data_IF_122134051365
#
_entry.id   IF_122134051365
#
_cell.length_a   1.000
_cell.length_b   1.000
_cell.length_c   1.000
_cell.angle_alpha   90.00
_cell.angle_beta   90.00
_cell.angle_gamma   90.00
#
_symmetry.space_group_name_H-M   'P 1'
#
loop_
_entity.id
_entity.type
_entity.pdbx_description
1 polymer ?
#
# COMPACT_ATOMS: atom_id res chain seq x y z
N UNK A 1 29.16 0.09 3.31
CA UNK A 1 27.82 0.75 3.66
C UNK A 1 26.71 0.45 2.69
N UNK A 2 25.97 -0.21 3.02
CA UNK A 2 25.23 -0.71 2.26
C UNK A 2 23.90 0.58 1.66
N UNK A 3 23.60 0.94 0.35
CA UNK A 3 22.55 1.98 0.83
C UNK A 3 21.34 1.77 0.77
N UNK A 4 20.47 2.94 0.70
CA UNK A 4 18.91 2.65 0.72
C UNK A 4 18.16 3.23 -1.08
N UNK A 5 16.95 2.34 -0.61
CA UNK A 5 16.03 3.30 -1.93
C UNK A 5 14.85 3.32 -1.53
N UNK A 6 14.08 4.22 -1.62
CA UNK A 6 12.58 4.33 -1.54
C UNK A 6 11.64 4.59 -2.81
N UNK A 7 10.34 4.10 -3.00
CA UNK A 7 9.66 4.64 -3.74
C UNK A 7 8.36 4.98 -3.15
N UNK A 8 8.06 5.98 -3.01
CA UNK A 8 6.70 6.94 -2.88
C UNK A 8 5.79 7.27 -3.89
N UNK A 9 4.82 6.65 -3.69
CA UNK A 9 3.52 6.40 -4.75
C UNK A 9 2.47 6.86 -4.26
N UNK A 10 1.64 8.07 -4.39
CA UNK A 10 0.30 9.22 -4.04
C UNK A 10 -0.47 9.38 -5.63
N UNK A 11 -1.15 8.92 -5.67
CA UNK A 11 -2.58 8.95 -7.04
C UNK A 11 -4.15 9.12 -6.41
N UNK A 12 -4.41 10.32 -6.69
CA UNK A 12 -4.84 11.26 -6.01
C UNK A 12 -5.71 11.30 -7.75
N UNK A 13 -5.72 11.35 -9.12
CA UNK A 13 -6.06 11.62 -10.40
C UNK A 13 -6.15 10.43 -11.10
N UNK A 14 -7.41 9.95 -11.97
CA UNK A 14 -7.45 8.62 -12.68
C UNK A 14 -7.96 9.27 -14.48
N UNK A 15 -6.48 8.60 -14.90
CA UNK A 15 -7.16 9.21 -16.46
C UNK A 15 -8.38 8.99 -17.35
N UNK A 16 -8.26 8.00 -16.92
CA UNK A 16 -9.61 7.43 -17.26
C UNK A 16 -10.95 7.15 -16.26
N UNK A 17 -11.30 7.53 -15.22
CA UNK A 17 -11.82 7.16 -14.33
C UNK A 17 -12.16 8.79 -13.55
N UNK A 18 -12.11 9.85 -13.99
CA UNK A 18 -12.38 11.17 -12.86
C UNK A 18 -13.17 11.54 -12.08
N UNK A 19 -14.09 10.44 -11.99
CA UNK A 19 -15.46 10.39 -11.21
C UNK A 19 -14.41 9.81 -9.81
N UNK A 20 -13.78 8.83 -9.66
CA UNK A 20 -13.10 8.46 -9.27
C UNK A 20 -11.65 9.25 -8.22
N UNK A 21 -11.98 10.19 -8.29
CA UNK A 21 -10.87 11.42 -7.84
C UNK A 21 -10.83 11.00 -6.36
N UNK A 22 -9.82 10.61 -5.64
CA UNK A 22 -9.16 11.04 -4.38
C UNK A 22 -8.69 12.57 -4.31
N UNK A 23 -7.89 12.38 -2.64
CA UNK A 23 -7.57 14.25 -2.30
C UNK A 23 -6.32 13.58 -1.35
N UNK A 24 -6.36 12.87 -0.47
CA UNK A 24 -4.81 12.29 0.29
C UNK A 24 -3.77 11.93 -0.05
N UNK A 25 -4.34 10.88 -0.78
CA UNK A 25 -3.04 10.18 -1.46
C UNK A 25 -1.55 10.87 -2.15
N UNK A 26 -1.50 12.08 -2.53
CA UNK A 26 -0.51 12.77 -2.87
C UNK A 26 -0.02 13.28 -1.58
N UNK A 27 -0.77 13.51 -0.40
CA UNK A 27 -0.48 14.41 0.83
C UNK A 27 0.41 13.02 1.47
N UNK A 28 -0.16 11.62 1.43
CA UNK A 28 0.56 10.41 1.81
C UNK A 28 1.91 10.52 1.25
N UNK A 29 1.86 10.49 0.36
CA UNK A 29 3.42 10.10 -0.23
C UNK A 29 4.43 11.18 0.12
N UNK A 30 4.22 12.40 -0.08
CA UNK A 30 5.06 13.58 1.04
C UNK A 30 5.17 13.46 1.94
N UNK A 31 4.37 12.95 2.67
CA UNK A 31 4.53 12.69 4.30
C UNK A 31 5.51 11.47 4.72
N UNK A 32 5.23 10.26 3.57
CA UNK A 32 6.13 9.08 3.82
C UNK A 32 7.84 9.24 3.38
N UNK A 33 7.44 10.38 2.51
CA UNK A 33 9.28 11.10 1.78
C UNK A 33 9.85 12.04 3.35
N UNK A 34 8.61 12.85 3.81
CA UNK A 34 9.16 13.45 4.91
C UNK A 34 9.71 12.74 6.07
N UNK A 35 8.82 11.81 6.36
CA UNK A 35 9.33 10.69 7.51
C UNK A 35 10.76 9.95 7.43
N UNK A 36 11.00 9.19 5.96
CA UNK A 36 11.78 8.62 5.41
C UNK A 36 13.14 9.37 5.61
N UNK A 37 12.80 10.59 5.12
CA UNK A 37 14.25 11.56 5.11
C UNK A 37 14.78 12.10 6.67
N UNK A 38 13.49 12.39 7.56
CA UNK A 38 13.74 13.15 8.37
C UNK A 38 14.17 11.86 9.55
N UNK A 39 13.77 11.27 9.96
CA UNK A 39 13.43 10.23 10.75
C UNK A 39 13.74 8.78 10.75
N UNK A 40 13.64 7.96 9.10
CA UNK A 40 14.38 7.23 8.98
C UNK A 40 15.70 6.88 8.66
N UNK A 41 16.41 8.20 8.34
CA UNK A 41 17.83 7.71 7.61
C UNK A 41 18.03 8.05 5.97
N UNK A 42 16.72 8.22 5.42
CA UNK A 42 16.81 8.08 3.94
C UNK A 42 17.34 9.30 3.44
N UNK A 43 18.21 9.91 2.20
CA UNK A 43 18.65 11.02 1.56
C UNK A 43 17.95 11.13 0.92
N UNK A 44 17.56 12.82 0.30
CA UNK A 44 16.53 13.28 -0.77
C UNK A 44 16.56 12.72 -1.98
N UNK A 45 17.84 12.10 -2.70
CA UNK A 45 18.76 11.29 -3.78
C UNK A 45 18.25 9.64 -3.38
N UNK A 46 17.61 9.25 -2.54
CA UNK A 46 17.32 7.73 -2.20
C UNK A 46 16.08 7.51 -2.46
N UNK A 47 14.99 8.84 -2.35
CA UNK A 47 13.66 8.40 -2.83
C UNK A 47 13.09 9.08 -3.33
N UNK A 48 12.34 8.35 -4.62
CA UNK A 48 11.78 8.76 -5.63
C UNK A 48 10.36 9.59 -5.33
N UNK A 49 9.86 9.71 -5.93
CA UNK A 49 7.99 10.48 -5.68
C UNK A 49 7.48 10.29 -6.89
N UNK A 50 6.58 9.42 -6.57
CA UNK A 50 5.64 9.66 -8.41
C UNK A 50 4.14 9.50 -8.08
N UNK A 51 3.69 10.64 -8.73
CA UNK A 51 2.53 11.27 -7.97
C UNK A 51 1.25 11.46 -9.63
N UNK A 52 0.05 11.36 -9.35
CA UNK A 52 -0.68 10.94 -10.47
C UNK A 52 -0.32 10.96 -12.05
N UNK A 53 -0.23 12.18 -12.87
CA UNK A 53 0.38 11.50 -14.10
C UNK A 53 1.78 10.85 -14.47
N UNK A 54 2.47 11.04 -13.04
CA UNK A 54 3.83 10.07 -13.55
C UNK A 54 3.44 8.73 -12.63
N UNK A 55 2.70 8.59 -12.20
CA UNK A 55 2.55 6.68 -11.27
C UNK A 55 1.54 6.44 -12.29
N UNK A 56 2.02 5.91 -13.60
CA UNK A 56 1.38 5.06 -14.44
C UNK A 56 1.99 3.72 -13.81
N UNK A 57 1.03 2.75 -14.44
CA UNK A 57 1.94 1.04 -13.93
C UNK A 57 3.11 0.89 -14.47
N UNK A 58 3.45 1.40 -15.37
CA UNK A 58 4.82 1.47 -16.33
C UNK A 58 5.90 2.24 -15.19
N UNK A 59 5.67 2.87 -15.33
CA UNK A 59 6.74 3.99 -14.20
C UNK A 59 6.85 3.86 -13.06
N UNK A 60 5.69 2.80 -12.14
CA UNK A 60 6.04 2.41 -10.76
C UNK A 60 6.22 1.05 -11.11
N UNK A 61 6.07 0.25 -11.67
CA UNK A 61 6.62 -1.25 -12.15
C UNK A 61 8.65 -1.31 -12.77
N UNK A 62 8.72 -0.19 -13.09
CA UNK A 62 9.96 0.26 -13.76
C UNK A 62 11.12 0.69 -12.69
N UNK A 63 10.36 1.67 -11.67
CA UNK A 63 11.21 1.64 -10.18
C UNK A 63 11.57 0.35 -9.47
N UNK A 64 10.47 0.09 -9.31
CA UNK A 64 10.49 -1.04 -8.16
C UNK A 64 11.62 -2.27 -8.96
N UNK A 65 11.47 -2.39 -9.83
CA UNK A 65 12.79 -3.14 -11.20
C UNK A 65 14.09 -2.50 -11.25
N UNK A 66 14.01 -1.14 -11.20
CA UNK A 66 15.86 -0.51 -10.55
C UNK A 66 15.86 -0.62 -9.32
N UNK A 67 14.99 -0.87 -8.53
CA UNK A 67 15.03 -1.04 -6.90
C UNK A 67 15.40 -2.53 -6.71
N UNK A 68 15.02 -3.40 -7.28
CA UNK A 68 15.24 -4.64 -7.22
C UNK A 68 16.97 -4.98 -7.62
N UNK A 69 17.21 -4.14 -9.21
CA UNK A 69 18.10 -4.78 -9.42
C UNK A 69 19.60 -3.90 -8.53
N UNK A 70 19.22 -3.15 -8.14
CA UNK A 70 19.95 -2.37 -7.25
C UNK A 70 20.54 -3.09 -5.95
N UNK A 71 19.73 -4.01 -5.22
CA UNK A 71 19.73 -4.46 -4.34
C UNK A 71 20.24 -6.01 -4.55
N UNK A 72 19.90 -6.78 -5.76
CA UNK A 72 20.87 -7.94 -6.15
C UNK A 72 22.22 -7.73 -6.63
N UNK A 73 22.75 -6.16 -7.28
CA UNK A 73 23.83 -5.87 -7.04
C UNK A 73 24.39 -5.82 -5.73
N UNK A 74 24.02 -5.74 -4.66
CA UNK A 74 24.24 -5.21 -3.55
C UNK A 74 24.76 -3.35 -3.42
N UNK A 75 23.89 -2.65 -4.38
CA UNK A 75 24.15 -1.64 -3.71
C UNK A 75 22.97 -0.71 -2.80
N UNK A 76 21.90 -1.90 -3.03
CA UNK A 76 21.12 -1.64 -1.53
C UNK A 76 20.60 -2.57 -0.57
N UNK A 77 20.58 -2.02 0.59
CA UNK A 77 20.49 -3.30 1.48
C UNK A 77 19.29 -2.82 2.76
N UNK A 78 18.39 -2.10 2.16
CA UNK A 78 16.89 -1.47 2.82
C UNK A 78 16.34 -0.46 1.54
N UNK A 79 15.38 -1.31 1.50
CA UNK A 79 14.12 -0.80 0.20
C UNK A 79 12.81 -0.29 1.19
N UNK A 80 11.98 0.62 0.89
CA UNK A 80 10.84 1.45 1.13
C UNK A 80 9.94 0.93 0.05
N UNK A 81 8.71 0.94 -0.14
CA UNK A 81 7.87 1.09 -0.88
C UNK A 81 6.54 1.37 -0.66
N UNK A 82 5.90 2.48 -0.82
CA UNK A 82 4.82 2.96 -0.59
C UNK A 82 3.59 3.53 -1.20
N UNK A 83 2.76 2.73 -1.56
CA UNK A 83 1.43 3.44 -2.68
C UNK A 83 0.42 3.73 -1.60
N UNK A 84 0.19 4.26 -2.22
CA UNK A 84 -1.64 5.40 -1.58
C UNK A 84 -2.38 5.63 -3.19
N UNK A 85 -3.16 4.78 -2.91
CA UNK A 85 -4.28 5.05 -4.12
C UNK A 85 -5.63 4.05 -4.03
N UNK A 86 -6.47 4.07 -4.94
CA UNK A 86 -7.63 3.05 -5.02
C UNK A 86 -7.07 1.25 -5.20
N UNK A 87 -7.74 0.86 -4.37
CA UNK A 87 -7.25 -0.63 -4.65
C UNK A 87 -8.65 -1.36 -5.50
N UNK A 88 -8.66 -2.50 -5.83
CA UNK A 88 -9.53 -3.01 -6.59
C UNK A 88 -9.72 -4.67 -6.57
N UNK A 89 -9.58 -5.31 -7.20
CA UNK A 89 -9.80 -6.95 -7.60
C UNK A 89 -9.83 -7.17 -9.07
N UNK A 90 -9.54 -8.46 -9.51
CA UNK A 90 -9.22 -8.89 -10.53
C UNK A 90 -9.19 -10.18 -10.41
N UNK A 91 -9.79 -11.60 -11.51
CA UNK A 91 -10.02 -12.62 -11.45
C UNK A 91 -8.85 -13.10 -11.44
N UNK A 92 -8.62 -14.21 -10.13
CA UNK A 92 -7.34 -14.82 -9.76
C UNK A 92 -7.51 -15.91 -11.37
N UNK A 93 -5.97 -15.74 -11.98
CA UNK A 93 -5.60 -16.40 -13.27
C UNK A 93 -4.51 -17.80 -12.73
N UNK A 94 -3.75 -17.61 -11.38
CA UNK A 94 -3.01 -18.34 -11.14
C UNK A 94 -3.14 -19.73 -10.15
N UNK A 95 -4.51 -19.35 -9.75
CA UNK A 95 -5.49 -20.56 -9.22
C UNK A 95 -5.05 -20.76 -7.56
N UNK A 96 -4.35 -19.57 -6.76
CA UNK A 96 -3.38 -19.87 -5.89
C UNK A 96 -4.19 -19.05 -4.35
N UNK A 97 -5.29 -18.30 -5.01
CA UNK A 97 -6.13 -17.66 -3.74
C UNK A 97 -7.36 -18.41 -3.47
N UNK A 98 -7.66 -18.95 -2.42
CA UNK A 98 -9.11 -19.81 -2.15
C UNK A 98 -10.06 -19.10 -2.61
N UNK A 99 -10.39 -17.63 -2.97
CA UNK A 99 -11.72 -16.76 -3.18
C UNK A 99 -11.64 -16.67 -4.46
N UNK A 100 -10.24 -16.96 -5.56
CA UNK A 100 -10.38 -16.75 -6.83
C UNK A 100 -10.32 -15.45 -7.48
N UNK A 101 -10.33 -14.44 -6.43
CA UNK A 101 -9.63 -13.35 -6.61
C UNK A 101 -8.44 -12.59 -6.52
N UNK A 102 -7.48 -12.11 -6.69
CA UNK A 102 -6.40 -11.34 -6.70
C UNK A 102 -6.79 -9.97 -6.21
N UNK A 103 -6.04 -9.59 -5.03
CA UNK A 103 -5.56 -8.13 -5.12
C UNK A 103 -5.17 -6.99 -6.21
N UNK A 104 -5.51 -5.77 -6.63
CA UNK A 104 -4.69 -5.10 -7.27
C UNK A 104 -4.97 -3.37 -6.79
N UNK A 105 -4.16 -2.85 -7.47
CA UNK A 105 -3.48 -1.71 -7.74
C UNK A 105 -3.65 -0.89 -8.70
N UNK A 106 -4.60 0.44 -8.52
CA UNK A 106 -4.96 1.57 -9.18
C UNK A 106 -4.32 2.12 -9.33
N UNK A 107 -3.15 2.22 -10.94
CA UNK A 107 -2.14 3.63 -11.27
C UNK A 107 -3.25 4.48 -11.98
N UNK A 108 -2.06 5.53 -12.14
CA UNK A 108 -3.10 6.82 -12.48
C UNK A 108 -3.74 6.36 -14.25
N UNK A 109 -3.08 5.66 -14.81
CA UNK A 109 -3.67 5.23 -16.18
C UNK A 109 -4.61 4.03 -16.16
N UNK A 110 -5.17 3.76 -15.44
CA UNK A 110 -5.94 2.44 -14.62
C UNK A 110 -7.09 2.29 -16.10
N UNK A 111 -7.31 1.71 -16.73
CA UNK A 111 -7.91 1.15 -17.82
C UNK A 111 -9.14 0.27 -18.10
N UNK A 112 -10.00 0.08 -18.48
CA UNK A 112 -11.02 -1.50 -18.74
C UNK A 112 -10.92 -1.69 -20.35
N UNK A 113 -10.97 -3.24 -20.25
CA UNK A 113 -10.93 -3.70 -21.36
C UNK A 113 -11.69 -4.82 -21.71
N UNK A 114 -12.64 -4.75 -23.19
CA UNK A 114 -13.94 -5.97 -22.69
C UNK A 114 -13.91 -6.25 -20.82
N UNK A 115 -15.03 -5.32 -20.80
CA UNK A 115 -15.63 -5.40 -19.38
C UNK A 115 -14.68 -6.23 -17.89
N UNK A 116 -13.49 -6.17 -18.17
CA UNK A 116 -12.32 -6.08 -17.24
C UNK A 116 -11.39 -5.13 -17.29
N UNK A 117 -10.13 -5.46 -16.27
CA UNK A 117 -9.38 -4.53 -16.18
C UNK A 117 -8.39 -4.92 -17.57
N UNK A 118 -7.82 -3.42 -17.34
CA UNK A 118 -6.98 -4.19 -19.00
C UNK A 118 -5.68 -4.24 -18.15
N UNK A 119 -4.62 -5.74 -18.16
CA UNK A 119 -3.44 -6.04 -17.16
C UNK A 119 -2.26 -4.80 -17.46
N UNK A 120 -2.13 -4.39 -18.66
CA UNK A 120 -1.43 -3.46 -19.42
C UNK A 120 -1.64 -2.09 -18.32
N UNK A 121 -2.77 -1.72 -17.40
CA UNK A 121 -2.96 -1.16 -17.01
C UNK A 121 -3.85 -1.00 -15.35
N UNK A 122 -3.16 -1.97 -14.62
CA UNK A 122 -3.38 -2.31 -13.07
C UNK A 122 -2.29 -3.20 -12.73
N UNK A 123 -1.81 -3.28 -11.56
CA UNK A 123 -1.03 -3.66 -11.10
C UNK A 123 -1.41 -4.94 -9.99
N UNK A 124 -0.99 -6.03 -10.10
CA UNK A 124 -1.67 -7.21 -9.53
C UNK A 124 -0.82 -7.71 -8.19
N UNK A 125 -0.71 -7.75 -7.26
CA UNK A 125 -0.57 -8.05 -6.27
C UNK A 125 0.64 -9.34 -6.34
N UNK A 126 0.18 -10.67 -7.15
CA UNK A 126 0.74 -11.66 -7.73
C UNK A 126 2.39 -10.75 -8.85
N UNK A 127 2.18 -9.40 -9.27
CA UNK A 127 3.41 -9.24 -9.93
C UNK A 127 3.82 -8.25 -9.19
N UNK A 128 3.54 -7.91 -7.75
CA UNK A 128 4.63 -7.14 -6.78
C UNK A 128 4.99 -8.39 -6.37
N UNK A 129 4.31 -9.73 -5.78
CA UNK A 129 5.24 -10.55 -5.17
C UNK A 129 6.04 -11.35 -6.09
N UNK A 130 5.99 -11.31 -7.06
CA UNK A 130 7.13 -12.12 -7.90
C UNK A 130 8.15 -11.61 -8.27
N UNK A 131 7.87 -9.93 -8.09
CA UNK A 131 9.53 -8.77 -8.23
C UNK A 131 9.94 -9.27 -6.71
N UNK A 132 9.28 -9.02 -5.83
CA UNK A 132 10.22 -9.41 -4.27
C UNK A 132 10.60 -10.41 -3.90
N UNK A 133 9.77 -11.51 -4.30
CA UNK A 133 10.70 -13.13 -4.20
C UNK A 133 11.91 -13.00 -4.76
N UNK A 134 12.59 -11.97 -5.68
CA UNK A 134 13.74 -12.25 -6.09
C UNK A 134 14.75 -11.80 -5.43
N UNK A 135 14.42 -10.77 -4.28
CA UNK A 135 15.48 -9.67 -3.14
C UNK A 135 16.40 -11.01 -2.53
N UNK A 136 17.51 -10.75 -2.31
CA UNK A 136 18.48 -11.04 -1.52
C UNK A 136 17.99 -11.27 -0.07
N UNK A 137 17.88 -12.67 0.68
CA UNK A 137 17.96 -12.68 1.81
C UNK A 137 18.00 -11.60 3.21
N UNK A 138 19.07 -10.93 2.61
CA UNK A 138 19.95 -9.74 3.67
C UNK A 138 19.41 -8.47 3.65
N UNK A 139 18.33 -8.26 2.34
CA UNK A 139 17.68 -7.16 1.69
C UNK A 139 16.70 -6.71 2.67
N UNK A 140 16.37 -6.01 3.21
CA UNK A 140 15.18 -5.46 4.07
C UNK A 140 14.09 -4.65 3.33
N UNK A 141 13.11 -5.51 2.90
CA UNK A 141 12.14 -4.32 2.55
C UNK A 141 10.70 -4.35 3.51
N UNK A 142 10.62 -2.76 3.16
CA UNK A 142 9.19 -2.63 3.86
C UNK A 142 7.94 -1.80 2.95
N UNK A 143 7.12 -2.49 2.85
CA UNK A 143 6.32 -2.11 2.33
C UNK A 143 4.96 -1.23 2.75
N UNK A 144 4.42 -0.40 2.61
CA UNK A 144 3.24 0.43 3.40
C UNK A 144 1.92 0.30 1.74
N UNK A 145 0.87 -0.24 2.16
CA UNK A 145 -0.05 0.00 1.45
C UNK A 145 -1.09 0.85 2.00
N UNK A 146 -1.46 1.99 1.80
CA UNK A 146 -2.64 2.76 1.72
C UNK A 146 -3.77 2.56 0.83
N UNK A 147 -3.92 1.83 0.84
CA UNK A 147 -5.33 1.18 -0.50
C UNK A 147 -6.28 0.08 -0.22
N UNK A 148 -7.48 -0.11 -0.33
CA UNK A 148 -8.52 -1.13 -0.76
C UNK A 148 -9.07 -1.96 -1.41
N UNK A 149 -9.03 -3.05 -1.14
CA UNK A 149 -9.42 -4.36 -1.69
C UNK A 149 -10.50 -4.63 -1.76
N UNK A 150 -11.55 -4.21 -1.01
CA UNK A 150 -13.24 -4.64 -0.40
C UNK A 150 -13.89 -3.53 -0.53
N UNK A 151 -15.24 -3.28 -1.37
CA UNK A 151 -15.83 -2.29 -1.27
C UNK A 151 -17.25 -2.57 -0.39
N UNK A 152 -17.13 -3.63 0.47
CA UNK A 152 -18.44 -4.02 1.48
C UNK A 152 -18.30 -3.10 2.46
N UNK A 153 -17.24 -2.57 3.03
CA UNK A 153 -16.96 -1.43 4.40
C UNK A 153 -17.67 -0.50 4.46
N UNK A 154 -18.68 0.57 3.05
CA UNK A 154 -19.27 1.84 2.97
C UNK A 154 -20.58 1.90 4.21
N UNK A 155 -20.21 2.29 5.21
CA UNK A 155 -21.39 2.43 6.14
C UNK A 155 -22.20 4.36 5.22
N UNK A 156 -23.44 4.58 5.93
CA UNK A 156 -23.66 5.76 5.69
C UNK A 156 -23.06 6.71 6.76
N UNK A 157 -22.36 6.64 7.63
CA UNK A 157 -21.60 7.37 8.36
C UNK A 157 -20.66 7.82 7.29
N UNK A 158 -19.92 7.25 6.80
CA UNK A 158 -18.87 7.30 5.90
C UNK A 158 -18.99 8.55 5.03
N UNK A 159 -20.64 9.19 4.46
CA UNK A 159 -20.81 9.80 3.78
C UNK A 159 -21.14 11.22 4.21
N UNK A 160 -21.53 11.20 6.02
CA UNK A 160 -21.41 12.41 6.86
C UNK A 160 -19.96 13.39 7.00
N UNK A 161 -19.31 12.80 6.82
CA UNK A 161 -18.04 13.19 7.40
C UNK A 161 -17.20 13.58 6.76
N UNK A 162 -17.06 14.02 5.57
CA UNK A 162 -16.14 13.90 4.38
C UNK A 162 -15.07 13.43 4.23
N UNK A 163 -15.62 11.66 4.17
CA UNK A 163 -14.70 10.71 3.85
C UNK A 163 -14.88 10.16 2.49
N UNK A 164 -14.08 9.22 1.62
CA UNK A 164 -13.85 8.77 0.57
C UNK A 164 -13.67 7.03 1.10
N UNK A 165 -13.80 5.99 0.27
CA UNK A 165 -13.88 4.72 0.32
C UNK A 165 -12.02 4.56 -1.11
N UNK A 166 -11.29 4.18 -0.67
CA UNK A 166 -10.10 4.01 -1.47
C UNK A 166 -10.24 2.43 -2.79
N UNK A 167 -11.09 3.03 -2.67
CA UNK A 167 -11.85 1.19 -3.81
C UNK A 167 -12.64 1.57 -5.06
N UNK A 168 -12.22 1.25 -5.99
CA UNK A 168 -12.77 0.86 -7.21
C UNK A 168 -13.16 -0.46 -8.00
N UNK A 169 -15.35 -0.47 -7.61
CA UNK A 169 -15.16 -1.93 -7.99
C UNK A 169 -15.20 -1.98 -9.59
N UNK A 170 -14.53 -3.67 -9.78
CA UNK A 170 -14.19 -4.25 -10.74
C UNK A 170 -15.33 -3.76 -11.93
N UNK A 171 -14.74 -3.97 -13.45
CA UNK A 171 -15.80 -3.27 -14.65
C UNK A 171 -17.49 -4.13 -14.30
N UNK A 172 -17.19 -5.42 -14.68
CA UNK A 172 -18.10 -6.29 -14.20
C UNK A 172 -18.85 -7.10 -13.27
N UNK A 173 -20.62 -7.11 -13.15
CA UNK A 173 -21.07 -7.68 -11.93
C UNK A 173 -20.37 -9.33 -11.70
N UNK A 174 -19.91 -9.75 -13.18
CA UNK A 174 -19.67 -11.10 -12.97
C UNK A 174 -18.01 -11.64 -11.94
N UNK A 175 -17.34 -10.40 -12.28
CA UNK A 175 -15.70 -10.00 -11.18
C UNK A 175 -16.12 -9.64 -10.08
N UNK A 176 -17.58 -9.13 -9.74
CA UNK A 176 -17.80 -8.70 -8.27
C UNK A 176 -18.58 -9.93 -7.51
N UNK A 177 -19.02 -10.10 -8.19
CA UNK A 177 -19.69 -11.75 -7.55
C UNK A 177 -18.72 -12.67 -7.10
N UNK A 178 -17.41 -12.76 -7.57
CA UNK A 178 -16.58 -13.53 -7.36
C UNK A 178 -15.89 -13.49 -6.54
N UNK A 179 -15.94 -12.15 -5.84
CA UNK A 179 -14.68 -11.16 -4.63
C UNK A 179 -15.70 -11.60 -3.86
N UNK A 180 -16.90 -11.82 -3.24
CA UNK A 180 -17.70 -12.15 -2.30
C UNK A 180 -17.06 -13.01 -1.08
N UNK A 181 -16.15 -13.82 -1.38
CA UNK A 181 -15.29 -15.37 -0.53
C UNK A 181 -14.84 -14.59 0.67
N UNK A 182 -14.30 -15.28 1.41
CA UNK A 182 -13.55 -15.03 2.95
C UNK A 182 -12.05 -14.53 2.47
N UNK A 183 -11.83 -13.39 2.14
CA UNK A 183 -10.41 -12.95 1.71
C UNK A 183 -9.29 -13.09 3.02
N UNK A 184 -7.93 -13.63 2.15
CA UNK A 184 -6.59 -13.64 2.66
C UNK A 184 -5.81 -13.00 2.04
N UNK A 185 -4.57 -12.07 2.35
CA UNK A 185 -4.33 -11.52 1.61
C UNK A 185 -2.96 -11.94 1.01
N UNK A 186 -2.81 -12.40 -0.44
CA UNK A 186 -1.68 -13.31 -0.93
C UNK A 186 -0.37 -12.90 -1.27
N UNK A 187 0.18 -11.49 -1.12
CA UNK A 187 1.37 -10.98 -1.18
C UNK A 187 2.05 -11.56 0.08
N UNK A 188 1.63 -11.44 1.08
CA UNK A 188 2.06 -11.92 2.02
C UNK A 188 2.46 -12.88 2.66
N UNK A 189 1.52 -14.02 2.41
CA UNK A 189 1.84 -15.59 2.64
C UNK A 189 2.73 -15.89 1.97
N UNK A 190 3.00 -15.69 0.56
CA UNK A 190 3.90 -16.35 -0.11
C UNK A 190 5.18 -15.87 -0.31
N UNK A 191 5.31 -14.59 0.50
CA UNK A 191 6.53 -14.03 1.02
C UNK A 191 7.51 -15.04 2.03
N UNK A 192 6.33 -14.55 3.26
CA UNK A 192 6.70 -15.89 4.48
C UNK A 192 6.75 -17.45 3.71
N UNK A 193 6.28 -17.93 3.08
CA UNK A 193 6.04 -19.32 2.70
C UNK A 193 7.85 -19.72 2.19
N UNK A 194 8.47 -18.33 1.06
CA UNK A 194 9.73 -18.94 1.11
C UNK A 194 10.84 -18.38 1.60
N UNK A 195 10.60 -17.95 3.14
CA UNK A 195 11.48 -18.14 4.02
C UNK A 195 11.90 -16.58 4.10
N UNK A 196 11.13 -15.53 3.23
CA UNK A 196 11.84 -14.25 3.18
C UNK A 196 11.57 -13.39 4.38
N UNK A 197 12.32 -13.83 5.84
CA UNK A 197 12.58 -13.09 6.96
C UNK A 197 12.38 -11.85 7.22
N UNK A 198 12.73 -10.79 6.14
CA UNK A 198 13.12 -9.12 6.33
C UNK A 198 12.29 -8.83 5.00
N UNK A 199 10.96 -9.30 5.21
CA UNK A 199 9.56 -8.77 4.56
C UNK A 199 9.00 -8.04 5.94
N UNK A 200 8.46 -7.07 5.38
CA UNK A 200 7.40 -6.20 6.12
C UNK A 200 6.63 -5.47 5.45
N UNK A 201 5.15 -5.83 5.85
CA UNK A 201 4.05 -5.38 5.55
C UNK A 201 3.27 -4.78 6.33
N UNK A 202 2.58 -3.27 6.14
CA UNK A 202 1.88 -2.97 6.79
C UNK A 202 0.71 -2.22 5.36
N UNK A 203 -0.39 -2.82 6.08
CA UNK A 203 -1.97 -2.28 5.49
C UNK A 203 -2.58 -1.60 6.29
N UNK A 204 -2.94 -0.65 5.77
CA UNK A 204 -4.08 0.25 6.02
C UNK A 204 -5.32 -0.20 6.60
N UNK A 205 -5.80 -1.52 6.30
CA UNK A 205 -7.22 -2.42 6.42
C UNK A 205 -6.89 -3.62 6.37
N UNK A 206 -7.79 -4.50 6.97
CA UNK A 206 -7.75 -5.79 6.84
C UNK A 206 -7.98 -6.19 5.29
N UNK A 207 -8.30 -7.43 4.51
CA UNK A 207 -8.71 -7.75 3.48
C UNK A 207 -10.21 -7.37 3.13
N UNK A 208 -11.01 -7.47 4.55
CA UNK A 208 -12.83 -7.19 4.23
C UNK A 208 -13.14 -6.20 4.91
N UNK A 209 -11.69 -4.65 4.96
CA UNK A 209 -12.45 -3.18 4.93
C UNK A 209 -11.82 -2.56 3.95
N UNK A 210 -12.38 -1.19 4.39
CA UNK A 210 -11.67 0.10 3.52
C UNK A 210 -10.91 1.10 4.45
N UNK A 211 -10.32 1.47 3.46
CA UNK A 211 -9.48 2.10 3.94
C UNK A 211 -10.05 3.50 3.61
N UNK A 212 -9.88 4.66 4.55
CA UNK A 212 -10.59 5.63 4.37
C UNK A 212 -9.68 7.30 3.62
N UNK A 213 -9.98 7.80 2.44
CA UNK A 213 -9.19 8.99 2.34
C UNK A 213 -10.25 10.17 3.05
N UNK A 214 -9.53 10.87 3.97
CA UNK A 214 -10.41 11.72 4.93
C UNK A 214 -9.53 13.12 4.96
N UNK A 215 -10.82 14.64 5.55
CA UNK A 215 -9.73 15.96 6.20
C UNK A 215 -9.61 15.44 7.55
N UNK A 216 -8.15 15.41 7.93
CA UNK A 216 -7.43 15.48 9.32
C UNK A 216 -7.08 16.62 9.53
N UNK A 217 -6.53 17.23 10.49
CA UNK A 217 -5.84 18.55 10.69
C UNK A 217 -6.23 19.65 9.71
N UNK A 218 -7.27 19.37 9.06
CA UNK A 218 -7.98 20.77 7.90
C UNK A 218 -7.32 20.64 6.45
N UNK A 219 -6.51 19.29 6.37
CA UNK A 219 -5.91 18.43 5.09
C UNK A 219 -6.69 17.39 4.76
N UNK A 220 -6.20 17.19 3.25
CA UNK A 220 -6.82 15.41 2.63
C UNK A 220 -5.63 14.50 3.07
N UNK A 221 -5.91 13.22 3.67
CA UNK A 221 -5.16 12.25 4.08
C UNK A 221 -5.38 10.86 4.09
N UNK A 222 -4.86 9.97 3.45
CA UNK A 222 -5.05 8.45 4.04
C UNK A 222 -5.17 8.64 5.58
N UNK A 223 -6.10 7.66 5.73
CA UNK A 223 -6.56 8.17 7.67
C UNK A 223 -4.97 7.26 8.10
N UNK A 224 -4.98 6.24 7.60
CA UNK A 224 -3.57 4.94 7.85
C UNK A 224 -1.86 5.74 7.67
N UNK A 225 -1.74 6.30 6.83
CA UNK A 225 -0.51 7.32 6.23
C UNK A 225 -0.77 8.19 7.23
N UNK A 226 -1.67 9.11 7.61
CA UNK A 226 -1.66 10.11 8.67
C UNK A 226 -0.95 9.74 9.83
N UNK A 227 -1.95 9.16 10.93
CA UNK A 227 -1.83 8.08 11.76
C UNK A 227 -0.32 7.61 11.99
N UNK A 228 0.43 6.88 10.95
CA UNK A 228 1.78 6.39 11.32
C UNK A 228 2.59 7.35 11.20
N UNK A 229 2.70 8.47 10.21
CA UNK A 229 3.19 9.36 9.65
C UNK A 229 3.20 10.13 11.63
N UNK A 230 1.94 10.43 12.10
CA UNK A 230 2.14 11.48 13.52
C UNK A 230 2.70 10.22 14.66
N UNK A 231 2.52 8.98 14.72
CA UNK A 231 2.74 8.14 15.85
C UNK A 231 4.54 7.90 15.66
N UNK A 232 4.92 7.73 14.74
CA UNK A 232 6.72 7.92 14.26
C UNK A 232 7.34 8.90 14.79
N UNK A 233 6.55 10.06 14.53
CA UNK A 233 7.06 11.58 14.74
C UNK A 233 7.40 11.41 15.89
N UNK A 234 5.74 11.62 16.36
CA UNK A 234 5.86 11.80 18.07
C UNK A 234 6.60 11.25 18.87
N UNK A 235 6.89 10.03 18.36
CA UNK A 235 7.63 8.72 19.19
C UNK A 235 9.51 9.11 19.04
N UNK A 236 9.68 9.94 17.91
CA UNK A 236 11.26 10.22 17.09
C UNK A 236 11.37 8.39 16.93
N UNK A 237 10.79 7.60 16.62
CA UNK A 237 10.85 6.37 16.09
C UNK A 237 11.22 5.42 17.16
N UNK A 238 11.14 5.82 18.63
CA UNK A 238 11.37 4.92 19.74
C UNK A 238 11.00 3.65 19.83
N UNK A 239 9.77 3.73 19.38
CA UNK A 239 8.71 2.42 19.34
C UNK A 239 9.22 1.54 18.65
N UNK A 240 8.43 -0.09 19.09
CA UNK A 240 8.57 -1.49 18.28
C UNK A 240 7.66 -1.03 17.10
N UNK A 241 8.00 -1.51 15.94
CA UNK A 241 6.44 -1.51 14.62
C UNK A 241 5.39 -1.92 15.17
N UNK A 242 5.29 -3.27 16.55
CA UNK A 242 3.76 -3.62 17.08
C UNK A 242 3.53 -2.38 18.25
N UNK A 243 4.27 -1.47 18.48
CA UNK A 243 3.77 -0.64 19.57
C UNK A 243 3.35 0.95 18.69
N UNK A 244 3.96 0.92 17.82
CA UNK A 244 2.97 2.22 16.19
C UNK A 244 2.05 1.56 15.76
N UNK A 245 2.13 0.05 15.64
CA UNK A 245 0.84 -0.41 15.49
C UNK A 245 -0.63 -0.38 16.06
N UNK A 246 -0.39 -0.59 17.66
CA UNK A 246 -1.39 -0.68 18.24
C UNK A 246 -2.00 0.82 18.57
N UNK A 247 -0.87 1.89 18.77
CA UNK A 247 -1.37 4.00 18.85
C UNK A 247 -1.97 3.84 17.24
N UNK A 248 -1.59 3.41 16.05
CA UNK A 248 -2.45 3.77 14.83
C UNK A 248 -3.45 3.35 15.09
N UNK A 249 -3.74 1.84 15.32
CA UNK A 249 -5.20 1.45 15.57
C UNK A 249 -5.78 2.30 16.98
N UNK A 250 -5.45 2.60 18.26
CA UNK A 250 -6.10 3.86 19.00
C UNK A 250 -6.99 4.83 18.27
N UNK A 251 -5.37 5.75 17.35
CA UNK A 251 -5.66 6.87 17.30
C UNK A 251 -7.04 6.79 16.23
N UNK A 252 -6.94 5.76 15.20
CA UNK A 252 -8.43 5.17 14.07
C UNK A 252 -9.42 5.27 14.87
N UNK A 253 -9.43 4.53 16.25
CA UNK A 253 -10.76 4.30 16.53
C UNK A 253 -11.30 5.58 17.21
N UNK A 254 -10.16 5.87 18.18
CA UNK A 254 -10.77 7.66 18.25
C UNK A 254 -11.02 8.54 17.66
N UNK A 255 -10.70 8.49 16.36
CA UNK A 255 -11.19 9.47 15.11
C UNK A 255 -12.70 8.83 14.17
N UNK A 256 -12.46 7.67 15.07
CA UNK A 256 -14.40 6.96 14.67
C UNK A 256 -14.09 6.29 12.93
N UNK A 257 -13.11 5.30 13.10
CA UNK A 257 -12.30 5.14 11.90
C UNK A 257 -12.58 3.69 11.94
N UNK A 258 -13.57 2.74 10.94
CA UNK A 258 -13.53 1.23 11.19
C UNK A 258 -12.78 0.65 10.56
N UNK A 259 -11.59 1.34 10.27
CA UNK A 259 -10.11 0.44 9.69
C UNK A 259 -9.60 -0.10 10.30
N UNK A 260 -9.06 -1.06 10.46
CA UNK A 260 -7.72 -2.05 11.37
C UNK A 260 -6.68 -2.58 10.61
N UNK A 261 -5.66 -1.47 10.73
CA UNK A 261 -4.27 -1.64 10.18
C UNK A 261 -3.97 -3.10 10.23
N UNK A 262 -3.27 -3.99 9.58
CA UNK A 262 -2.44 -4.87 9.76
C UNK A 262 -0.53 -5.18 9.60
N UNK A 263 -0.03 -5.22 10.61
CA UNK A 263 1.44 -5.89 10.43
C UNK A 263 1.97 -7.16 10.19
N UNK A 264 2.27 -7.33 8.96
CA UNK A 264 2.80 -9.07 8.70
C UNK A 264 4.24 -8.66 8.32
N UNK A 265 4.92 -9.68 9.26
CA UNK A 265 6.58 -9.43 9.63
C UNK A 265 6.53 -10.95 10.39
N UNK A 266 8.01 -11.28 10.57
CA UNK A 266 8.54 -12.20 11.47
C UNK A 266 8.40 -11.33 12.71
N UNK A 267 8.14 -12.25 13.68
CA UNK A 267 8.16 -12.16 14.82
C UNK A 267 9.11 -11.48 15.54
N UNK A 268 10.38 -11.94 15.21
CA UNK A 268 11.52 -11.10 15.03
C UNK A 268 12.07 -9.52 14.63
N UNK A 269 11.28 -8.89 13.60
CA UNK A 269 11.68 -7.83 13.31
C UNK A 269 10.34 -6.75 13.86
N UNK A 270 9.07 -7.70 14.31
CA UNK A 270 8.21 -6.90 15.03
C UNK A 270 8.15 -6.25 16.02
N UNK A 271 8.66 -6.34 16.81
CA UNK A 271 9.56 -5.90 18.64
C UNK A 271 10.49 -5.29 18.22
N UNK A 272 11.04 -4.89 16.76
CA UNK A 272 12.13 -3.46 16.40
C UNK A 272 11.45 -2.51 16.34
N UNK A 273 12.22 -1.36 16.54
CA UNK A 273 12.11 0.09 15.78
C UNK A 273 12.21 -0.18 13.79
N UNK A 274 11.20 1.12 13.70
CA UNK A 274 11.41 1.25 12.21
C UNK A 274 12.75 1.54 11.86
N UNK A 275 13.43 0.80 10.89
CA UNK A 275 14.72 1.36 10.19
C UNK A 275 15.16 1.96 9.29
#
# INVERSE_FOLDING_TARGET
>A
MTGKRALCVGINNFKNFPSAALRGCVNDANDMENLLNTLLGFKASEIVILTDAKATKVNIMKNLQEMLGGAISGKYSHLVFTMSSHGTQVPDLSGDEPDRVDEAFCPYDLKEKKNDWDPEHIIVDDELRDLFIQLPENVLLEVYLDTCHSGTGLKAIDLIWDRQTRYIPPPSLQAFQKADGKRQRGLNKSLLEKGMRQHILWAACRADQTSADAIIDGDWHGAFTYYFCKEVTASQNKLSRNEILEKVREDLQEGDYTQIPQLECDATVRNKNIE
#
